data_IF_513901052551
#
_entry.id   IF_513901052551
#
_cell.length_a   1.000
_cell.length_b   1.000
_cell.length_c   1.000
_cell.angle_alpha   90.00
_cell.angle_beta   90.00
_cell.angle_gamma   90.00
#
_symmetry.space_group_name_H-M   'P 1'
#
loop_
_entity.id
_entity.type
_entity.pdbx_description
1 polymer ?
#
# COMPACT_ATOMS: atom_id res chain seq x y z
N UNK A 1 1.57 30.86 -18.14
CA UNK A 1 0.91 29.66 -18.43
C UNK A 1 1.09 28.95 -17.13
N UNK A 2 -0.32 28.61 -17.30
CA UNK A 2 -0.67 27.87 -16.44
C UNK A 2 0.07 26.59 -15.67
N UNK A 3 0.54 26.28 -14.85
CA UNK A 3 1.03 25.21 -13.98
C UNK A 3 -0.50 24.29 -13.61
N UNK A 4 -0.49 22.94 -14.15
CA UNK A 4 -1.27 21.78 -14.60
C UNK A 4 -0.09 21.29 -12.95
N UNK A 5 -1.02 21.32 -11.94
CA UNK A 5 -0.38 20.27 -11.04
C UNK A 5 -1.36 19.08 -10.97
N UNK A 6 -0.89 18.19 -10.14
CA UNK A 6 -1.33 16.32 -10.45
C UNK A 6 -2.13 16.22 -9.02
N UNK A 7 -3.70 16.30 -9.75
CA UNK A 7 -4.66 15.74 -8.76
C UNK A 7 -3.92 14.35 -8.10
N UNK A 8 -3.60 14.62 -7.07
CA UNK A 8 -3.40 13.38 -5.89
C UNK A 8 -5.15 12.78 -5.80
N UNK A 9 -5.72 11.65 -6.24
CA UNK A 9 -7.08 11.37 -5.66
C UNK A 9 -7.06 11.30 -3.89
N UNK A 10 -7.57 11.76 -3.20
CA UNK A 10 -7.60 11.83 -1.90
C UNK A 10 -9.30 11.08 -1.92
N UNK A 11 -8.80 9.78 -1.06
CA UNK A 11 -9.96 9.27 -1.01
C UNK A 11 -10.39 9.39 0.69
N UNK A 12 -11.36 9.73 0.72
CA UNK A 12 -12.29 10.29 1.91
C UNK A 12 -12.61 8.90 2.05
N UNK A 13 -12.46 8.05 2.74
CA UNK A 13 -12.91 7.58 3.82
C UNK A 13 -13.74 8.35 4.77
N UNK A 14 -14.95 8.71 5.26
CA UNK A 14 -15.53 9.17 6.43
C UNK A 14 -15.05 8.12 7.67
N UNK A 15 -14.56 8.97 8.34
CA UNK A 15 -14.46 8.59 9.56
C UNK A 15 -15.50 8.59 10.83
N UNK A 16 -16.01 7.50 11.22
CA UNK A 16 -17.07 7.39 12.65
C UNK A 16 -17.10 8.67 13.59
N UNK A 17 -17.65 9.12 14.10
CA UNK A 17 -17.73 10.53 15.12
C UNK A 17 -17.18 10.11 16.53
N UNK A 18 -16.33 11.15 17.15
CA UNK A 18 -15.94 10.02 17.98
C UNK A 18 -17.02 10.32 19.02
N UNK A 19 -16.83 9.11 19.86
CA UNK A 19 -17.27 8.73 21.15
C UNK A 19 -17.66 9.75 22.31
N UNK A 20 -18.93 10.34 22.42
CA UNK A 20 -19.10 11.17 23.90
C UNK A 20 -20.35 10.35 24.59
N UNK A 21 -20.15 9.96 25.40
CA UNK A 21 -20.78 9.43 26.36
C UNK A 21 -22.50 10.29 26.59
N UNK A 22 -23.10 9.50 25.42
CA UNK A 22 -24.44 9.99 25.27
C UNK A 22 -25.54 9.28 26.27
N UNK A 23 -26.36 9.18 26.98
CA UNK A 23 -27.39 8.00 27.83
C UNK A 23 -28.00 8.05 26.88
N UNK A 24 -28.49 6.29 26.34
CA UNK A 24 -29.13 5.64 25.94
C UNK A 24 -30.80 6.03 26.26
N UNK A 25 -31.17 6.81 25.13
CA UNK A 25 -32.95 6.74 25.51
C UNK A 25 -33.57 5.70 24.00
N UNK A 26 -34.08 5.35 25.03
CA UNK A 26 -35.15 4.11 23.55
C UNK A 26 -35.78 4.89 22.73
N UNK A 27 -35.62 4.64 21.38
CA UNK A 27 -36.03 5.53 20.02
C UNK A 27 -37.80 4.56 20.25
N UNK A 28 -38.61 5.21 20.52
CA UNK A 28 -39.95 4.28 19.88
C UNK A 28 -40.14 3.38 18.97
N UNK A 29 -39.86 1.88 19.16
CA UNK A 29 -39.99 1.07 18.00
C UNK A 29 -41.69 1.45 17.20
N UNK A 30 -41.51 2.20 16.52
CA UNK A 30 -42.28 1.90 15.13
C UNK A 30 -42.60 0.82 14.36
N UNK A 31 -43.37 -0.40 14.76
CA UNK A 31 -42.88 -1.96 14.17
C UNK A 31 -42.94 -1.65 12.49
N UNK A 32 -42.05 -2.20 12.44
CA UNK A 32 -41.43 -2.54 11.01
C UNK A 32 -41.74 -4.06 11.23
N UNK A 33 -42.70 -5.01 10.63
CA UNK A 33 -43.25 -5.83 10.05
C UNK A 33 -42.22 -6.68 9.98
N UNK A 34 -41.85 -7.90 11.06
CA UNK A 34 -40.90 -9.22 11.21
C UNK A 34 -41.12 -9.82 9.56
N UNK A 35 -40.38 -9.27 8.28
CA UNK A 35 -40.33 -10.59 7.34
C UNK A 35 -40.07 -11.83 8.03
N UNK A 36 -40.48 -13.25 7.20
CA UNK A 36 -40.94 -14.46 8.11
C UNK A 36 -39.06 -14.83 8.08
N UNK A 37 -38.71 -16.22 8.42
CA UNK A 37 -37.84 -16.65 8.54
C UNK A 37 -36.98 -16.52 6.76
N UNK A 38 -35.77 -16.23 6.71
CA UNK A 38 -35.25 -15.87 5.60
C UNK A 38 -35.37 -16.97 4.85
N UNK A 39 -35.44 -17.23 3.83
CA UNK A 39 -35.69 -18.20 3.34
C UNK A 39 -34.22 -18.67 2.32
N UNK A 40 -33.81 -19.35 2.27
CA UNK A 40 -32.09 -20.02 2.14
C UNK A 40 -32.48 -20.96 1.37
N UNK A 41 -31.57 -21.24 0.24
CA UNK A 41 -31.05 -22.34 -0.38
C UNK A 41 -30.06 -22.90 0.18
N UNK A 42 -29.19 -24.17 -0.21
CA UNK A 42 -27.86 -24.77 -0.45
C UNK A 42 -27.74 -25.70 -1.45
N UNK A 43 -26.01 -25.23 -1.89
CA UNK A 43 -25.19 -26.01 -2.29
C UNK A 43 -24.21 -26.49 -1.64
N UNK A 44 -24.09 -28.01 -1.98
CA UNK A 44 -23.07 -28.76 -1.43
C UNK A 44 -22.05 -29.12 -2.10
N UNK A 45 -20.75 -29.58 -1.94
CA UNK A 45 -19.74 -29.92 -2.51
C UNK A 45 -18.86 -30.68 -1.59
N UNK A 46 -17.53 -31.38 -1.99
CA UNK A 46 -16.82 -32.28 -1.24
C UNK A 46 -17.04 -31.97 -0.10
N UNK A 47 -16.48 -30.28 0.46
CA UNK A 47 -15.87 -30.25 1.75
C UNK A 47 -16.41 -29.32 2.19
N UNK A 48 -17.85 -28.34 1.30
CA UNK A 48 -18.14 -27.39 1.53
C UNK A 48 -19.47 -27.68 2.00
N UNK A 49 -20.50 -26.69 2.42
CA UNK A 49 -22.17 -26.54 2.59
C UNK A 49 -22.24 -24.84 2.70
N UNK A 50 -22.63 -24.74 1.26
CA UNK A 50 -23.25 -22.93 0.84
C UNK A 50 -24.31 -23.06 0.90
N UNK A 51 -24.81 -22.24 1.77
CA UNK A 51 -26.03 -21.51 2.56
C UNK A 51 -26.38 -20.59 1.85
N UNK A 52 -27.42 -20.08 1.15
CA UNK A 52 -27.35 -18.33 0.49
C UNK A 52 -28.89 -18.44 -0.16
N UNK A 53 -29.27 -17.22 0.43
CA UNK A 53 -30.19 -16.29 0.06
C UNK A 53 -30.61 -16.33 -1.53
N UNK A 54 -32.23 -16.56 -2.44
CA UNK A 54 -32.34 -16.29 -3.52
C UNK A 54 -31.37 -15.56 -3.98
N UNK A 55 -31.45 -14.31 -3.46
CA UNK A 55 -30.83 -12.83 -4.40
C UNK A 55 -29.14 -13.20 -4.22
N UNK A 56 -28.23 -14.25 -3.61
CA UNK A 56 -26.90 -14.31 -3.75
C UNK A 56 -26.62 -15.54 -4.14
N UNK A 57 -27.37 -16.43 -5.11
CA UNK A 57 -27.25 -17.40 -5.74
C UNK A 57 -26.33 -17.67 -6.66
N UNK A 58 -25.98 -16.08 -7.62
CA UNK A 58 -24.89 -16.23 -8.76
C UNK A 58 -23.62 -16.42 -7.96
N UNK A 59 -23.69 -15.91 -6.87
CA UNK A 59 -21.81 -15.74 -5.71
C UNK A 59 -22.14 -16.76 -4.99
N UNK A 60 -23.06 -17.67 -4.82
CA UNK A 60 -22.93 -19.22 -4.21
C UNK A 60 -22.40 -19.59 -5.35
N UNK A 61 -22.80 -19.95 -6.69
CA UNK A 61 -22.50 -20.60 -7.61
C UNK A 61 -20.90 -20.69 -7.93
N UNK A 62 -20.28 -19.37 -8.03
CA UNK A 62 -18.97 -19.14 -8.07
C UNK A 62 -18.53 -19.41 -6.90
N UNK A 63 -18.33 -19.42 -5.63
CA UNK A 63 -18.14 -20.30 -4.64
C UNK A 63 -17.94 -21.34 -4.63
N UNK A 64 -18.97 -22.34 -4.86
CA UNK A 64 -19.03 -23.38 -5.42
C UNK A 64 -18.09 -24.62 -5.89
N UNK A 65 -17.06 -23.43 -6.99
CA UNK A 65 -16.20 -23.43 -8.05
C UNK A 65 -14.99 -23.43 -7.40
N UNK A 66 -15.24 -22.04 -6.68
CA UNK A 66 -13.81 -21.76 -6.37
C UNK A 66 -13.29 -22.09 -4.81
N UNK A 67 -14.23 -22.56 -3.92
CA UNK A 67 -13.85 -23.06 -2.97
C UNK A 67 -13.13 -24.26 -2.42
N UNK A 68 -12.95 -25.42 -3.60
CA UNK A 68 -12.14 -26.46 -3.21
C UNK A 68 -11.21 -26.24 -3.54
N UNK A 69 -10.33 -26.19 -4.65
CA UNK A 69 -9.13 -25.36 -5.27
C UNK A 69 -8.38 -24.85 -3.65
N UNK A 70 -9.02 -23.63 -3.25
CA UNK A 70 -8.86 -22.88 -2.50
C UNK A 70 -8.82 -23.43 -1.11
N UNK A 71 -9.18 -24.17 -1.29
CA UNK A 71 -9.06 -25.55 0.02
C UNK A 71 -7.61 -26.15 -0.26
N UNK A 72 -7.52 -26.89 -1.21
CA UNK A 72 -6.62 -27.84 -1.32
C UNK A 72 -5.46 -26.36 -1.49
N UNK A 73 -5.17 -25.50 -2.05
CA UNK A 73 -3.85 -24.94 -1.79
C UNK A 73 -3.58 -24.04 -0.46
N UNK A 74 -4.35 -24.05 0.35
CA UNK A 74 -4.34 -23.58 1.71
C UNK A 74 -4.04 -24.84 2.45
N UNK A 75 -4.72 -26.11 2.27
CA UNK A 75 -4.05 -27.37 2.60
C UNK A 75 -2.77 -27.48 2.74
N UNK A 76 -2.49 -27.48 0.98
CA UNK A 76 -0.89 -27.58 0.59
C UNK A 76 0.09 -26.88 1.18
N UNK A 77 -0.32 -25.47 1.80
CA UNK A 77 0.72 -24.55 2.39
C UNK A 77 0.77 -24.79 4.04
N UNK A 78 -0.27 -25.45 4.65
CA UNK A 78 -0.26 -25.73 6.09
C UNK A 78 -0.10 -27.02 6.38
N UNK A 79 0.40 -28.00 5.50
CA UNK A 79 0.44 -29.21 5.17
C UNK A 79 -0.27 -30.40 5.23
N UNK A 80 -1.27 -29.72 5.57
CA UNK A 80 -2.19 -30.56 5.76
C UNK A 80 -3.71 -30.22 5.49
N UNK A 81 -4.99 -31.01 5.50
CA UNK A 81 -6.56 -30.57 5.47
C UNK A 81 -6.91 -30.15 6.67
N UNK A 82 -8.01 -29.91 7.10
CA UNK A 82 -8.69 -29.92 8.08
C UNK A 82 -10.21 -30.70 8.26
N UNK A 83 -10.27 -31.06 9.14
CA UNK A 83 -11.25 -32.12 9.48
C UNK A 83 -12.56 -31.38 9.27
N UNK A 84 -13.52 -32.22 8.66
CA UNK A 84 -15.29 -31.83 8.67
C UNK A 84 -15.08 -30.81 7.01
N UNK A 85 -16.72 -30.50 7.19
CA UNK A 85 -17.50 -29.99 5.99
C UNK A 85 -17.61 -28.28 6.52
N UNK A 86 -17.01 -27.23 5.84
CA UNK A 86 -16.97 -25.92 6.07
C UNK A 86 -18.43 -25.73 5.61
N UNK A 87 -19.34 -24.83 6.39
CA UNK A 87 -20.15 -24.04 6.20
C UNK A 87 -20.07 -22.84 5.68
N UNK A 88 -20.32 -22.38 4.79
CA UNK A 88 -20.31 -20.80 3.88
C UNK A 88 -22.09 -20.19 4.22
N UNK A 89 -22.16 -19.10 4.71
CA UNK A 89 -23.08 -18.54 4.62
C UNK A 89 -23.27 -17.38 3.55
N UNK A 90 -24.24 -17.18 2.51
CA UNK A 90 -23.72 -15.82 1.90
C UNK A 90 -25.35 -15.31 1.40
N UNK A 91 -25.32 -14.35 1.49
CA UNK A 91 -26.17 -13.11 1.77
C UNK A 91 -25.94 -11.66 0.88
N UNK A 92 -27.16 -11.39 0.31
CA UNK A 92 -27.01 -10.51 -0.52
C UNK A 92 -27.32 -8.97 0.28
N UNK A 93 -26.28 -7.72 0.32
CA UNK A 93 -26.33 -6.93 0.93
C UNK A 93 -26.42 -6.66 2.47
N UNK A 94 -26.64 -5.83 3.48
CA UNK A 94 -25.97 -5.59 4.50
C UNK A 94 -26.91 -6.98 5.17
N UNK A 95 -28.23 -6.55 5.46
CA UNK A 95 -29.64 -6.94 5.91
C UNK A 95 -29.17 -8.77 5.99
N UNK A 96 -29.69 -9.64 4.80
CA UNK A 96 -29.21 -10.41 4.84
C UNK A 96 -27.68 -11.21 5.04
N UNK A 97 -26.51 -10.48 4.77
CA UNK A 97 -25.77 -11.07 5.72
C UNK A 97 -25.65 -10.98 7.26
N UNK A 98 -26.38 -9.75 7.66
CA UNK A 98 -26.23 -9.90 9.42
C UNK A 98 -27.47 -10.65 9.90
N UNK A 99 -28.04 -10.86 8.85
CA UNK A 99 -29.79 -11.89 9.23
C UNK A 99 -29.24 -13.53 9.16
N UNK A 100 -27.98 -14.11 8.42
CA UNK A 100 -27.48 -15.38 8.11
C UNK A 100 -26.14 -15.19 9.51
N UNK A 101 -25.48 -14.37 10.14
CA UNK A 101 -24.85 -14.58 11.24
C UNK A 101 -25.39 -15.51 12.12
N UNK A 102 -23.75 -15.90 13.27
CA UNK A 102 -24.49 -16.85 14.64
C UNK A 102 -25.04 -15.49 15.13
N UNK A 103 -26.17 -16.29 16.31
CA UNK A 103 -26.16 -15.61 17.80
C UNK A 103 -24.97 -15.48 18.95
N UNK A 104 -24.97 -14.25 19.00
CA UNK A 104 -23.98 -13.61 19.56
C UNK A 104 -23.82 -12.09 19.72
N UNK A 105 -23.71 -11.37 18.47
CA UNK A 105 -23.52 -10.20 18.18
C UNK A 105 -23.43 -10.01 16.47
N UNK A 106 -24.01 -8.78 16.03
CA UNK A 106 -23.83 -9.01 14.71
C UNK A 106 -22.26 -8.42 14.49
N UNK A 107 -21.82 -8.93 12.99
CA UNK A 107 -20.80 -9.02 12.15
C UNK A 107 -20.52 -7.44 12.43
N UNK A 108 -19.14 -7.07 12.39
CA UNK A 108 -18.60 -5.60 12.47
C UNK A 108 -19.50 -4.91 11.26
N UNK A 109 -19.95 -3.23 10.98
CA UNK A 109 -20.44 -2.79 10.07
C UNK A 109 -19.24 -2.62 8.46
N UNK A 110 -18.06 -2.60 8.73
CA UNK A 110 -17.06 -3.17 7.69
C UNK A 110 -16.74 -4.47 7.14
N UNK A 111 -17.15 -5.11 7.96
CA UNK A 111 -16.61 -7.23 7.78
C UNK A 111 -17.92 -7.42 6.53
N UNK A 112 -16.98 -7.80 5.59
CA UNK A 112 -17.46 -7.89 4.22
C UNK A 112 -17.31 -9.47 3.68
N UNK A 113 -16.42 -10.20 4.96
CA UNK A 113 -16.88 -11.51 5.05
C UNK A 113 -15.93 -12.20 6.74
N UNK A 114 -16.58 -13.11 7.56
CA UNK A 114 -16.39 -12.92 8.89
C UNK A 114 -16.33 -14.80 9.38
N UNK A 115 -14.85 -15.35 9.73
CA UNK A 115 -14.75 -16.48 9.93
C UNK A 115 -15.39 -16.96 11.20
N UNK A 116 -16.14 -17.58 12.10
CA UNK A 116 -16.48 -18.39 13.27
C UNK A 116 -15.54 -19.71 13.20
N UNK A 117 -14.42 -19.23 13.35
CA UNK A 117 -13.11 -20.61 13.37
C UNK A 117 -13.63 -22.01 14.52
N UNK A 118 -14.49 -21.45 15.48
CA UNK A 118 -14.59 -22.66 16.51
C UNK A 118 -15.77 -23.44 15.77
N UNK A 119 -16.62 -22.87 15.07
CA UNK A 119 -17.40 -23.77 14.49
C UNK A 119 -17.70 -24.10 13.08
N UNK A 120 -16.36 -23.59 12.51
CA UNK A 120 -16.49 -24.57 10.79
C UNK A 120 -17.19 -23.43 10.14
N UNK A 121 -17.64 -22.29 10.39
CA UNK A 121 -18.26 -21.38 9.35
C UNK A 121 -18.28 -20.17 9.15
N UNK A 122 -17.99 -19.86 7.76
CA UNK A 122 -17.49 -18.61 7.13
C UNK A 122 -19.22 -17.62 7.02
N UNK A 123 -18.96 -16.31 7.18
CA UNK A 123 -20.42 -15.54 6.94
C UNK A 123 -19.81 -14.88 5.62
N UNK A 124 -20.36 -14.69 4.24
CA UNK A 124 -19.53 -13.92 3.18
C UNK A 124 -20.76 -12.49 2.76
N UNK A 125 -20.59 -11.53 2.30
CA UNK A 125 -21.67 -10.79 2.02
C UNK A 125 -21.43 -10.90 0.49
N UNK A 126 -22.51 -11.10 -0.38
CA UNK A 126 -22.45 -12.05 -1.74
C UNK A 126 -21.51 -10.33 -3.02
N UNK A 127 -21.81 -9.34 -2.08
CA UNK A 127 -20.96 -8.83 -3.74
C UNK A 127 -19.75 -8.32 -3.10
N UNK A 128 -18.99 -8.30 -2.16
CA UNK A 128 -17.80 -9.11 -1.71
C UNK A 128 -16.76 -9.98 -2.44
N UNK A 129 -17.60 -10.74 -3.69
CA UNK A 129 -16.92 -11.54 -4.67
C UNK A 129 -16.52 -11.37 -5.71
N UNK A 130 -16.60 -9.86 -6.12
CA UNK A 130 -17.29 -9.00 -7.32
C UNK A 130 -16.22 -7.95 -7.09
N UNK A 131 -15.62 -7.87 -5.42
CA UNK A 131 -14.52 -6.86 -5.36
C UNK A 131 -12.88 -6.78 -6.17
N UNK A 132 -12.16 -6.36 -6.47
CA UNK A 132 -10.47 -6.79 -7.03
C UNK A 132 -9.92 -7.89 -5.51
N UNK A 133 -10.55 -7.36 -4.65
CA UNK A 133 -9.83 -8.30 -3.26
C UNK A 133 -10.70 -9.18 -2.50
N UNK A 134 -11.67 -9.24 -3.10
CA UNK A 134 -13.26 -10.51 -2.22
C UNK A 134 -12.01 -12.15 -2.79
N UNK A 135 -11.06 -12.30 -3.50
CA UNK A 135 -10.89 -13.72 -3.54
C UNK A 135 -9.83 -13.44 -2.43
N UNK A 136 -8.89 -12.93 -2.12
CA UNK A 136 -7.67 -12.71 -1.30
C UNK A 136 -8.99 -12.76 0.11
N UNK A 137 -9.32 -11.65 0.71
CA UNK A 137 -10.19 -12.10 1.70
C UNK A 137 -11.01 -12.65 2.10
N UNK A 138 -11.60 -13.98 0.93
CA UNK A 138 -11.98 -15.20 1.66
C UNK A 138 -11.20 -16.48 1.60
N UNK A 139 -9.70 -16.10 1.10
CA UNK A 139 -8.75 -16.53 1.54
C UNK A 139 -7.90 -16.52 3.07
N UNK A 140 -8.35 -15.61 3.12
CA UNK A 140 -7.92 -15.06 4.56
C UNK A 140 -9.18 -15.66 5.66
N UNK A 141 -10.17 -15.11 5.49
CA UNK A 141 -10.94 -16.17 6.36
C UNK A 141 -11.05 -17.61 6.36
N UNK A 142 -10.31 -18.20 5.47
CA UNK A 142 -10.89 -19.91 5.19
C UNK A 142 -9.41 -20.12 5.87
N UNK A 143 -8.55 -19.08 5.95
CA UNK A 143 -7.32 -19.66 7.04
C UNK A 143 -7.52 -19.68 8.56
N UNK A 144 -8.48 -18.46 9.29
CA UNK A 144 -8.74 -18.70 10.24
C UNK A 144 -9.76 -20.22 10.89
N UNK A 145 -10.78 -20.18 9.36
CA UNK A 145 -11.75 -21.42 9.64
C UNK A 145 -10.70 -22.65 9.77
N UNK A 146 -9.75 -22.99 9.05
CA UNK A 146 -8.56 -24.01 9.37
C UNK A 146 -7.93 -23.87 10.43
N UNK A 147 -7.62 -22.57 10.93
CA UNK A 147 -7.12 -22.99 12.60
C UNK A 147 -7.83 -23.25 13.63
N UNK A 148 -9.49 -22.85 13.50
CA UNK A 148 -10.27 -22.97 14.59
C UNK A 148 -10.63 -24.47 14.57
N UNK A 149 -10.33 -25.24 13.45
CA UNK A 149 -10.67 -26.64 13.37
C UNK A 149 -9.02 -27.40 13.96
N UNK A 150 -8.10 -27.15 14.09
CA UNK A 150 -6.89 -27.42 14.34
C UNK A 150 -6.45 -27.03 16.07
N UNK A 151 -7.21 -26.11 16.33
CA UNK A 151 -7.15 -25.70 17.63
C UNK A 151 -8.24 -24.37 18.13
N UNK A 152 -8.49 -25.00 19.69
CA UNK A 152 -9.24 -23.42 20.11
C UNK A 152 -9.15 -22.37 20.58
N UNK A 153 -7.70 -22.16 20.88
CA UNK A 153 -6.93 -20.62 21.18
C UNK A 153 -5.54 -20.84 20.25
N UNK A 154 -5.77 -19.99 19.60
CA UNK A 154 -4.21 -19.11 18.88
C UNK A 154 -4.30 -17.66 19.34
N UNK A 155 -3.27 -16.97 19.56
CA UNK A 155 -2.52 -15.86 19.51
C UNK A 155 -3.46 -15.23 18.59
N UNK A 156 -3.57 -14.01 18.64
CA UNK A 156 -4.85 -13.08 17.80
C UNK A 156 -3.14 -13.02 16.73
N UNK A 157 -2.36 -12.16 16.92
CA UNK A 157 -1.20 -12.23 16.03
C UNK A 157 -0.35 -13.01 15.10
N UNK A 158 -1.19 -14.26 15.52
CA UNK A 158 -0.61 -15.99 15.00
C UNK A 158 -1.13 -15.71 13.51
N UNK A 159 -3.01 -15.75 13.88
CA UNK A 159 -4.21 -15.99 13.37
C UNK A 159 -3.86 -15.08 12.14
N UNK A 160 -3.69 -13.81 12.45
CA UNK A 160 -3.36 -13.07 11.57
C UNK A 160 -2.25 -12.76 10.59
N UNK A 161 -1.01 -12.97 11.15
CA UNK A 161 0.23 -12.95 10.57
C UNK A 161 0.17 -14.08 9.56
N UNK A 162 -0.27 -15.57 10.52
CA UNK A 162 -0.63 -16.34 8.92
C UNK A 162 -1.23 -16.46 7.97
N UNK A 163 -2.43 -15.99 7.88
CA UNK A 163 -3.65 -15.39 7.54
C UNK A 163 -3.07 -14.36 6.07
N UNK A 164 -2.58 -13.31 6.54
CA UNK A 164 -1.68 -12.38 5.53
C UNK A 164 -0.61 -12.90 4.75
N UNK A 165 0.18 -13.77 5.48
CA UNK A 165 1.20 -14.82 4.69
C UNK A 165 1.32 -15.41 3.79
N UNK A 166 -0.13 -16.01 4.18
CA UNK A 166 -0.98 -17.44 3.18
C UNK A 166 -1.20 -16.81 1.82
N UNK A 167 -2.03 -15.69 2.19
CA UNK A 167 -2.97 -15.09 1.01
C UNK A 167 -2.05 -13.54 0.19
N UNK A 168 -1.15 -13.90 0.87
CA UNK A 168 -0.04 -13.30 -0.45
C UNK A 168 -0.72 -11.79 -0.72
N UNK A 169 -0.93 -11.03 0.30
CA UNK A 169 -1.18 -9.65 0.12
C UNK A 169 0.00 -8.85 -0.22
N UNK A 170 0.05 -8.42 -1.45
CA UNK A 170 1.13 -7.75 -1.68
C UNK A 170 1.13 -6.18 -1.92
N UNK A 171 -0.01 -5.77 -2.08
CA UNK A 171 -0.52 -4.34 -2.13
C UNK A 171 -0.17 -3.95 -0.48
N UNK A 172 -0.71 -4.76 0.62
CA UNK A 172 -0.45 -4.32 1.96
C UNK A 172 1.20 -4.45 2.07
N UNK A 173 1.52 -5.35 0.83
CA UNK A 173 3.45 -5.30 1.52
C UNK A 173 3.99 -3.93 1.50
N UNK A 174 4.13 -2.88 0.93
CA UNK A 174 4.05 -1.72 0.85
C UNK A 174 4.10 -1.00 1.98
N UNK A 175 2.44 -0.88 2.52
CA UNK A 175 1.75 -0.03 3.08
C UNK A 175 2.43 -0.40 4.75
N UNK A 176 2.62 -1.85 4.78
CA UNK A 176 2.89 -2.58 6.21
C UNK A 176 4.05 -2.32 6.53
N UNK A 177 5.45 -2.11 5.02
CA UNK A 177 6.76 -1.97 5.50
C UNK A 177 6.81 -0.12 5.60
N UNK A 178 5.90 0.78 5.71
CA UNK A 178 5.99 1.80 5.68
C UNK A 178 5.16 2.02 7.44
N UNK A 179 3.97 1.17 7.38
CA UNK A 179 3.64 1.22 8.75
C UNK A 179 4.96 0.57 9.81
N UNK A 180 5.60 -0.32 9.95
CA UNK A 180 6.52 -0.91 10.34
C UNK A 180 7.79 -0.07 10.80
N UNK A 181 7.96 0.99 9.91
CA UNK A 181 8.72 1.36 9.51
C UNK A 181 8.93 2.42 10.36
N UNK A 182 8.08 3.13 10.24
CA UNK A 182 7.43 4.00 11.63
C UNK A 182 6.97 3.69 13.17
N UNK A 183 6.89 2.71 12.80
CA UNK A 183 6.65 1.98 14.30
C UNK A 183 7.81 1.52 14.96
N UNK A 184 8.60 1.31 14.42
CA UNK A 184 10.35 1.06 14.83
C UNK A 184 10.91 2.20 15.22
N UNK A 185 10.62 3.28 14.05
CA UNK A 185 11.13 4.20 14.40
C UNK A 185 10.71 5.08 15.75
N UNK A 186 9.28 5.10 15.90
CA UNK A 186 8.79 5.42 16.67
C UNK A 186 8.66 4.59 18.31
N UNK A 187 9.20 4.06 18.68
CA UNK A 187 9.77 3.07 19.72
C UNK A 187 8.19 2.26 19.68
N UNK A 188 7.20 1.94 18.65
CA UNK A 188 5.98 1.12 19.00
C UNK A 188 5.71 0.19 18.58
N UNK A 189 6.90 -0.36 18.77
CA UNK A 189 6.57 -2.10 17.96
C UNK A 189 5.79 -2.75 19.64
N UNK A 190 4.84 -3.60 19.44
CA UNK A 190 4.07 -4.59 20.39
C UNK A 190 5.16 -5.57 21.14
N UNK A 191 5.36 -5.91 22.43
CA UNK A 191 5.36 -7.40 23.09
C UNK A 191 4.15 -8.03 22.01
N UNK A 192 4.63 -9.17 21.88
CA UNK A 192 3.51 -10.66 21.32
C UNK A 192 2.78 -10.69 22.14
N UNK A 193 2.97 -10.72 23.79
CA UNK A 193 2.00 -10.94 24.72
C UNK A 193 0.85 -10.20 24.41
N UNK A 194 1.22 -8.70 24.22
CA UNK A 194 0.14 -7.96 24.50
C UNK A 194 -1.12 -7.63 23.22
N UNK A 195 -0.91 -8.38 22.17
CA UNK A 195 -1.29 -8.64 21.10
C UNK A 195 -1.61 -10.20 20.82
N UNK A 196 -1.76 -10.96 21.80
CA UNK A 196 -2.06 -12.19 21.68
C UNK A 196 -3.35 -12.41 22.07
N UNK A 197 -4.11 -11.39 23.01
CA UNK A 197 -5.64 -11.98 23.26
C UNK A 197 -6.73 -11.03 22.57
N UNK A 198 -6.05 -9.87 21.62
CA UNK A 198 -7.17 -8.77 21.05
C UNK A 198 -6.28 -7.99 20.66
N UNK A 199 -6.37 -7.34 19.74
CA UNK A 199 -5.56 -5.99 19.07
C UNK A 199 -6.12 -4.52 19.78
N UNK A 200 -5.14 -3.55 20.03
CA UNK A 200 -5.81 -2.48 19.69
C UNK A 200 -7.10 -1.82 19.34
N UNK A 201 -7.48 -0.63 19.79
CA UNK A 201 -8.87 -0.50 19.20
C UNK A 201 -8.46 1.07 18.20
N UNK A 202 -7.37 1.54 18.30
CA UNK A 202 -7.08 2.76 17.52
C UNK A 202 -6.52 2.37 15.92
N UNK A 203 -6.95 2.91 15.07
CA UNK A 203 -6.77 2.72 13.83
C UNK A 203 -5.38 2.53 13.30
N UNK A 204 -4.30 3.58 13.83
CA UNK A 204 -2.66 3.16 13.60
C UNK A 204 -2.32 2.29 14.42
N UNK A 205 -2.69 1.86 15.14
CA UNK A 205 -2.32 0.56 16.59
C UNK A 205 -2.21 -0.47 15.97
N UNK A 206 -3.63 -0.56 15.46
CA UNK A 206 -4.63 -2.04 14.79
C UNK A 206 -3.43 -2.17 13.54
N UNK A 207 -3.60 -1.09 12.17
CA UNK A 207 -2.36 -1.50 11.63
C UNK A 207 -1.35 -1.88 11.64
N UNK A 208 -0.51 -1.59 12.97
CA UNK A 208 1.07 -1.67 13.55
C UNK A 208 0.89 -3.10 13.88
N UNK A 209 -0.09 -3.66 14.73
CA UNK A 209 0.20 -5.31 15.17
C UNK A 209 -0.47 -5.76 14.22
N UNK A 210 -0.95 -5.75 13.09
CA UNK A 210 -1.05 -6.41 11.79
C UNK A 210 0.35 -6.54 11.10
N UNK A 211 0.65 -5.51 10.78
CA UNK A 211 2.19 -5.48 9.81
C UNK A 211 3.41 -5.99 11.19
N UNK A 212 3.09 -5.91 12.08
CA UNK A 212 4.10 -6.68 13.54
C UNK A 212 3.87 -8.55 12.91
N UNK A 213 3.10 -8.88 12.87
CA UNK A 213 1.68 -10.01 12.88
C UNK A 213 2.26 -10.87 11.65
N UNK A 214 2.25 -10.34 10.44
CA UNK A 214 2.72 -10.27 9.29
C UNK A 214 4.45 -10.58 9.08
N UNK A 215 5.03 -9.47 9.72
CA UNK A 215 6.27 -9.40 9.59
C UNK A 215 7.25 -11.06 10.16
N UNK A 216 6.70 -10.91 11.49
CA UNK A 216 7.56 -11.88 12.35
C UNK A 216 6.59 -13.39 12.08
N UNK A 217 5.80 -13.93 11.64
CA UNK A 217 5.29 -14.93 10.90
C UNK A 217 6.30 -14.96 9.45
N UNK A 218 6.40 -13.78 8.64
CA UNK A 218 7.39 -14.36 7.12
C UNK A 218 8.82 -14.31 8.30
N UNK A 219 9.29 -13.54 9.51
CA UNK A 219 10.67 -13.87 9.96
C UNK A 219 10.74 -15.59 10.54
N UNK A 220 9.83 -15.87 11.21
CA UNK A 220 9.75 -17.46 11.49
C UNK A 220 10.18 -18.08 10.58
N UNK A 221 8.86 -18.43 9.24
CA UNK A 221 9.29 -19.10 7.80
C UNK A 221 10.58 -19.31 7.53
N UNK A 222 10.95 -17.53 7.41
CA UNK A 222 12.73 -17.71 6.67
C UNK A 222 13.72 -18.48 7.93
N UNK A 223 13.65 -18.45 9.04
CA UNK A 223 14.33 -18.88 9.79
C UNK A 223 13.88 -20.35 9.73
N UNK A 224 13.20 -20.76 10.18
CA UNK A 224 12.89 -22.15 10.38
C UNK A 224 11.69 -22.98 9.45
N UNK A 225 11.58 -22.33 8.36
CA UNK A 225 11.20 -22.91 7.28
C UNK A 225 9.55 -23.91 7.38
N UNK A 226 8.85 -23.75 6.26
CA UNK A 226 7.23 -24.39 6.52
C UNK A 226 6.51 -25.45 7.50
N UNK A 227 8.00 -26.78 7.59
CA UNK A 227 7.96 -27.79 8.47
C UNK A 227 7.94 -27.44 9.86
N UNK A 228 8.33 -26.12 10.46
CA UNK A 228 8.41 -25.58 11.69
C UNK A 228 6.45 -25.70 11.80
N UNK A 229 5.89 -24.74 10.75
CA UNK A 229 4.46 -24.82 11.03
C UNK A 229 3.55 -25.83 10.88
N UNK A 230 4.03 -26.56 10.64
CA UNK A 230 3.26 -27.80 10.60
C UNK A 230 3.22 -28.56 12.01
N UNK A 231 4.40 -28.66 12.54
CA UNK A 231 4.88 -29.12 13.66
C UNK A 231 3.98 -27.98 15.09
N UNK A 232 3.64 -27.05 14.59
CA UNK A 232 3.12 -26.34 15.69
C UNK A 232 1.66 -26.67 15.18
N UNK A 233 1.47 -26.62 14.66
CA UNK A 233 -0.42 -27.05 13.82
C UNK A 233 -0.27 -28.20 14.44
N UNK A 234 0.71 -29.38 14.47
CA UNK A 234 0.63 -30.93 14.99
C UNK A 234 0.21 -30.85 16.52
N UNK A 235 0.98 -29.72 17.65
CA UNK A 235 1.24 -29.98 18.73
C UNK A 235 -0.06 -29.52 19.19
N UNK A 236 -0.45 -27.82 18.28
CA UNK A 236 -1.57 -27.98 19.24
C UNK A 236 -3.13 -28.13 19.17
N UNK A 237 -3.05 -28.95 18.13
CA UNK A 237 -4.44 -30.53 17.95
C UNK A 237 -3.76 -31.30 18.33
N UNK A 238 -2.73 -31.74 19.10
CA UNK A 238 -2.63 -32.46 20.24
C UNK A 238 -2.98 -32.09 21.51
N UNK A 239 -3.23 -31.00 21.34
CA UNK A 239 -3.68 -30.12 22.88
C UNK A 239 -2.83 -29.38 23.66
N UNK A 240 -1.58 -29.24 23.07
CA UNK A 240 -0.61 -28.51 23.78
C UNK A 240 -0.99 -26.66 24.27
N UNK A 241 -1.07 -26.22 24.69
CA UNK A 241 -1.15 -25.07 24.67
C UNK A 241 0.06 -24.57 23.54
N UNK A 242 -0.73 -22.85 23.04
CA UNK A 242 0.22 -22.32 22.34
C UNK A 242 1.68 -21.96 22.34
N UNK A 243 1.97 -21.65 23.59
CA UNK A 243 3.28 -21.37 24.03
C UNK A 243 4.59 -22.70 23.99
N UNK A 244 3.53 -23.69 24.50
CA UNK A 244 4.37 -25.19 24.13
C UNK A 244 4.61 -25.88 23.26
N UNK A 245 3.60 -25.48 22.37
CA UNK A 245 3.65 -25.92 21.43
C UNK A 245 4.52 -25.33 20.01
N UNK A 246 4.84 -23.97 20.14
CA UNK A 246 5.55 -23.09 19.75
C UNK A 246 7.22 -23.53 19.94
N UNK A 247 7.41 -23.42 21.21
CA UNK A 247 8.78 -24.42 21.91
C UNK A 247 9.66 -25.40 21.53
N UNK A 248 7.66 -26.11 21.27
CA UNK A 248 8.78 -27.86 20.92
C UNK A 248 8.55 -27.53 18.90
N UNK A 249 8.09 -26.61 18.33
CA UNK A 249 7.76 -27.07 16.81
C UNK A 249 9.90 -25.97 16.05
N UNK A 250 9.42 -24.44 16.91
CA UNK A 250 10.69 -23.85 16.51
C UNK A 250 11.94 -24.28 16.99
N UNK A 251 12.21 -25.29 18.20
CA UNK A 251 12.85 -25.64 19.19
C UNK A 251 13.69 -24.40 19.95
N UNK A 252 13.06 -23.14 20.32
CA UNK A 252 13.35 -21.89 20.70
C UNK A 252 11.92 -21.15 21.13
N UNK A 253 11.94 -21.20 22.46
CA UNK A 253 11.06 -20.14 22.61
C UNK A 253 10.08 -19.06 22.67
N UNK A 254 9.45 -18.59 22.16
CA UNK A 254 8.68 -17.37 21.42
C UNK A 254 9.10 -16.35 21.96
N UNK A 255 9.33 -16.07 23.60
CA UNK A 255 10.34 -15.05 23.92
C UNK A 255 11.63 -14.68 23.13
N UNK A 256 12.49 -15.59 22.76
CA UNK A 256 13.53 -15.76 22.76
C UNK A 256 13.66 -15.40 20.86
N UNK A 257 12.32 -16.00 20.06
CA UNK A 257 12.37 -15.90 18.58
C UNK A 257 11.82 -13.96 18.78
N UNK A 258 11.33 -13.96 19.28
CA UNK A 258 10.53 -12.21 19.45
C UNK A 258 11.77 -11.32 19.97
N UNK A 259 12.47 -11.51 21.04
CA UNK A 259 13.42 -10.92 21.09
C UNK A 259 14.85 -10.47 19.59
N UNK A 260 14.97 -11.71 19.12
CA UNK A 260 15.41 -12.05 17.97
C UNK A 260 15.00 -10.61 16.89
N UNK A 261 13.85 -11.32 16.82
CA UNK A 261 12.83 -10.82 15.82
C UNK A 261 13.15 -8.79 16.07
N UNK A 262 12.98 -8.66 17.01
CA UNK A 262 12.69 -7.00 17.51
C UNK A 262 13.88 -6.24 17.37
N UNK A 263 15.49 -7.14 17.58
CA UNK A 263 16.69 -6.98 17.82
C UNK A 263 17.17 -6.83 15.90
N UNK A 264 16.21 -7.09 15.04
CA UNK A 264 16.39 -7.19 13.62
C UNK A 264 16.00 -6.06 12.73
N UNK A 265 14.90 -6.27 13.60
CA UNK A 265 13.61 -4.40 13.24
C UNK A 265 14.12 -3.69 12.62
N UNK A 266 15.09 -2.95 13.07
CA UNK A 266 16.10 -1.48 12.19
C UNK A 266 17.03 -1.78 11.51
N UNK A 267 17.06 -3.04 11.36
CA UNK A 267 18.24 -3.44 10.05
C UNK A 267 17.36 -3.91 9.02
N UNK A 268 15.78 -4.20 8.84
CA UNK A 268 14.97 -5.00 7.87
C UNK A 268 13.64 -3.28 7.60
N UNK A 269 13.73 -2.45 8.73
CA UNK A 269 12.97 -1.80 8.06
C UNK A 269 13.67 -0.09 8.63
N UNK A 270 15.00 0.15 8.05
CA UNK A 270 15.62 1.58 8.28
C UNK A 270 14.19 2.41 7.86
N UNK A 271 14.59 3.48 8.71
CA UNK A 271 13.83 4.94 8.87
C UNK A 271 14.22 5.60 7.56
N UNK A 272 15.67 5.65 6.59
CA UNK A 272 15.95 6.37 5.42
C UNK A 272 15.21 6.45 4.47
N UNK A 273 14.05 5.51 4.06
CA UNK A 273 13.52 5.56 3.15
C UNK A 273 12.10 6.36 3.24
N UNK A 274 11.58 6.64 4.60
CA UNK A 274 10.73 7.58 4.73
C UNK A 274 11.58 8.81 4.07
N UNK A 275 12.57 10.06 4.65
CA UNK A 275 12.47 10.59 4.32
C UNK A 275 13.07 10.70 2.48
N UNK A 276 13.04 9.95 2.06
CA UNK A 276 13.27 9.90 0.63
C UNK A 276 12.05 9.99 -0.19
N UNK A 277 11.15 9.14 0.70
CA UNK A 277 9.87 9.38 -0.11
C UNK A 277 8.96 10.13 -0.20
N UNK A 278 8.97 11.47 0.50
CA UNK A 278 8.27 12.52 0.62
C UNK A 278 8.56 13.70 -0.59
N UNK A 279 9.82 13.44 -1.05
CA UNK A 279 10.69 14.24 -2.49
C UNK A 279 11.10 15.35 -1.59
N UNK A 280 10.59 15.41 -0.37
CA UNK A 280 11.05 17.05 -0.06
C UNK A 280 12.57 17.35 0.19
N UNK A 281 13.17 15.98 0.72
CA UNK A 281 14.88 15.67 1.51
C UNK A 281 15.73 15.98 -0.55
N UNK A 282 15.24 15.37 -1.10
CA UNK A 282 15.68 15.19 -2.52
C UNK A 282 15.67 16.78 -3.28
N UNK A 283 14.69 17.55 -3.17
CA UNK A 283 14.29 18.56 -3.61
C UNK A 283 15.22 19.46 -2.68
N UNK A 284 15.14 19.67 -1.72
CA UNK A 284 16.26 20.39 -0.74
C UNK A 284 17.39 20.32 -0.52
N UNK A 285 18.43 18.86 -1.40
CA UNK A 285 19.73 19.02 -1.50
C UNK A 285 19.52 19.18 -2.65
N UNK A 286 18.61 19.39 -3.65
CA UNK A 286 18.75 19.87 -4.96
C UNK A 286 18.89 21.50 -5.03
N UNK A 287 17.69 22.04 -4.25
CA UNK A 287 18.10 23.32 -3.73
C UNK A 287 19.42 24.20 -3.57
N UNK A 288 20.03 23.59 -2.32
CA UNK A 288 21.39 23.53 -1.80
C UNK A 288 22.26 23.62 -3.04
N UNK A 289 22.29 22.51 -3.61
CA UNK A 289 23.08 22.41 -5.17
C UNK A 289 22.99 23.77 -6.24
N UNK A 290 21.69 23.49 -6.42
CA UNK A 290 21.67 25.05 -6.97
C UNK A 290 22.18 25.92 -6.32
N UNK A 291 21.79 26.67 -5.27
CA UNK A 291 22.07 27.99 -4.56
C UNK A 291 24.05 27.85 -4.83
N UNK A 292 24.82 26.86 -4.46
CA UNK A 292 26.14 26.65 -4.45
C UNK A 292 26.42 26.54 -5.63
N UNK A 293 26.04 25.81 -6.85
CA UNK A 293 26.39 26.71 -8.26
C UNK A 293 26.34 27.93 -8.44
N UNK A 294 24.90 28.52 -8.40
CA UNK A 294 25.01 30.03 -8.63
C UNK A 294 25.91 30.59 -7.67
N UNK A 295 26.35 30.31 -6.73
CA UNK A 295 26.80 31.45 -6.14
C UNK A 295 28.81 30.83 -6.56
N UNK A 296 28.83 30.05 -7.23
CA UNK A 296 30.02 29.62 -7.63
C UNK A 296 30.24 30.47 -8.65
N UNK A 297 29.34 30.01 -9.76
CA UNK A 297 29.30 31.02 -11.04
C UNK A 297 29.26 32.13 -10.69
N UNK A 298 28.66 32.94 -9.89
CA UNK A 298 28.29 34.70 -9.43
C UNK A 298 29.95 34.84 -9.09
N UNK A 299 30.55 34.09 -8.41
CA UNK A 299 31.65 34.25 -8.07
C UNK A 299 33.16 34.67 -8.94
N UNK A 300 32.74 33.33 -9.92
CA UNK A 300 33.92 33.20 -11.13
C UNK A 300 33.33 34.40 -12.00
N UNK A 301 31.85 35.24 -12.29
CA UNK A 301 31.87 35.67 -13.15
C UNK A 301 32.10 37.20 -13.00
N UNK A 302 32.01 37.44 -11.68
CA UNK A 302 32.42 38.12 -10.97
C UNK A 302 34.16 38.62 -10.75
N UNK A 303 35.04 37.62 -10.96
CA UNK A 303 36.33 37.78 -11.27
C UNK A 303 36.51 37.89 -12.50
N UNK A 304 35.82 37.46 -13.47
CA UNK A 304 35.88 37.53 -14.90
C UNK A 304 35.55 39.40 -15.33
N UNK A 305 34.57 39.52 -14.69
CA UNK A 305 34.61 41.21 -15.13
C UNK A 305 35.05 42.04 -14.67
N UNK A 306 35.59 41.86 -13.26
CA UNK A 306 36.85 42.77 -12.88
C UNK A 306 38.16 42.37 -13.65
N UNK A 307 38.28 41.44 -14.32
CA UNK A 307 39.66 41.54 -14.89
C UNK A 307 39.48 42.42 -16.45
N UNK A 308 38.27 42.24 -17.45
CA UNK A 308 37.43 43.08 -18.00
C UNK A 308 38.07 44.48 -17.70
N UNK A 309 37.26 45.10 -16.95
CA UNK A 309 37.13 46.17 -16.57
C UNK A 309 38.47 46.87 -15.95
N UNK A 310 39.79 46.20 -15.84
CA UNK A 310 41.13 46.72 -15.71
C UNK A 310 41.86 46.27 -16.89
N UNK A 311 41.38 45.80 -17.64
CA UNK A 311 41.61 45.75 -19.36
C UNK A 311 40.99 46.88 -20.26
N UNK A 312 39.91 47.38 -20.00
CA UNK A 312 39.03 48.80 -20.68
C UNK A 312 39.70 49.90 -19.72
N UNK A 313 40.08 49.89 -18.63
CA UNK A 313 40.37 51.01 -17.94
C UNK A 313 41.57 51.06 -18.29
N UNK A 314 42.63 50.15 -18.61
CA UNK A 314 43.95 50.52 -19.38
C UNK A 314 44.11 50.77 -20.73
N UNK A 315 42.98 50.62 -21.38
CA UNK A 315 42.96 50.62 -22.83
C UNK A 315 42.38 52.74 -22.90
N UNK A 316 41.36 52.87 -22.20
CA UNK A 316 41.02 53.91 -21.92
C UNK A 316 42.15 55.00 -21.45
N UNK A 317 42.77 54.86 -20.69
CA UNK A 317 44.22 54.96 -20.05
C UNK A 317 44.85 55.48 -21.31
N UNK A 318 45.30 54.53 -21.76
CA UNK A 318 46.23 54.67 -23.01
C UNK A 318 45.48 54.94 -23.98
N UNK A 319 44.66 55.48 -24.69
CA UNK A 319 43.73 56.22 -25.41
C UNK A 319 43.92 57.36 -24.97
N UNK A 320 43.72 57.70 -23.66
CA UNK A 320 43.69 59.03 -23.46
C UNK A 320 45.24 60.31 -23.21
N UNK A 321 46.55 58.90 -23.17
CA UNK A 321 47.35 59.39 -23.26
C UNK A 321 47.87 59.93 -24.52
N UNK A 322 46.96 58.76 -25.63
CA UNK A 322 48.02 58.75 -27.03
C UNK A 322 47.10 59.85 -27.43
N UNK A 323 46.20 60.84 -27.15
CA UNK A 323 45.70 62.05 -27.49
C UNK A 323 44.76 61.62 -28.51
N UNK A 324 43.18 61.27 -28.33
CA UNK A 324 42.24 60.70 -29.26
C UNK A 324 42.16 60.75 -30.53
N UNK A 325 42.94 60.03 -31.57
CA UNK A 325 42.42 59.98 -33.25
C UNK A 325 41.20 59.00 -33.12
N UNK A 326 40.48 59.23 -33.52
CA UNK A 326 39.41 58.48 -34.07
C UNK A 326 39.61 57.25 -34.55
N UNK A 327 39.54 56.12 -34.19
CA UNK A 327 39.67 54.66 -35.52
C UNK A 327 38.84 54.85 -36.30
N UNK A 328 38.86 54.71 -37.26
CA UNK A 328 38.39 54.65 -38.44
C UNK A 328 37.76 53.19 -38.49
N UNK A 329 36.22 53.63 -38.05
CA UNK A 329 35.64 52.19 -38.01
C UNK A 329 35.62 50.45 -39.15
N UNK A 330 36.36 50.45 -40.02
CA UNK A 330 37.55 49.52 -40.66
C UNK A 330 37.83 48.56 -39.50
N UNK A 331 39.12 48.98 -38.96
CA UNK A 331 39.94 48.38 -38.32
C UNK A 331 39.99 49.07 -36.73
N UNK A 332 39.20 47.82 -36.47
CA UNK A 332 39.16 46.71 -34.83
C UNK A 332 38.20 46.19 -34.53
N UNK A 333 37.54 45.28 -34.76
CA UNK A 333 37.20 44.06 -33.85
C UNK A 333 37.72 42.75 -34.83
N UNK A 334 39.02 41.95 -34.89
CA UNK A 334 38.97 40.56 -34.87
C UNK A 334 38.60 39.80 -33.45
N UNK A 335 36.88 39.53 -33.71
CA UNK A 335 36.83 39.07 -32.45
C UNK A 335 37.24 37.61 -32.41
N UNK A 336 38.31 37.38 -31.23
CA UNK A 336 39.21 37.09 -30.86
C UNK A 336 38.35 35.66 -30.02
N UNK A 337 37.49 34.59 -30.45
CA UNK A 337 36.58 34.19 -29.63
C UNK A 337 37.30 34.09 -28.51
N UNK A 338 36.88 33.77 -27.26
CA UNK A 338 37.03 34.28 -25.77
C UNK A 338 36.58 32.12 -25.90
N UNK A 339 37.65 31.33 -25.52
CA UNK A 339 37.81 29.96 -25.63
C UNK A 339 37.15 29.43 -24.13
N UNK A 340 35.80 29.64 -23.84
CA UNK A 340 35.34 29.60 -22.79
C UNK A 340 33.91 29.65 -23.05
N UNK A 341 32.84 29.93 -23.54
CA UNK A 341 31.33 29.80 -23.19
C UNK A 341 30.81 29.04 -24.94
N UNK A 342 30.73 28.07 -24.72
CA UNK A 342 30.16 26.97 -25.49
C UNK A 342 29.41 26.98 -24.29
N UNK A 343 28.07 27.70 -23.97
CA UNK A 343 26.61 27.51 -23.70
C UNK A 343 25.78 26.57 -24.66
N UNK A 344 25.32 25.10 -24.60
CA UNK A 344 25.15 24.41 -25.42
C UNK A 344 23.23 24.62 -24.95
N UNK A 345 22.94 26.04 -25.36
CA UNK A 345 21.54 26.46 -25.14
C UNK A 345 20.85 27.33 -26.52
N UNK A 346 20.69 26.71 -27.81
CA UNK A 346 19.99 27.64 -28.55
C UNK A 346 18.37 27.29 -28.52
N UNK A 347 17.42 28.30 -27.49
CA UNK A 347 16.06 27.90 -27.97
C UNK A 347 15.45 28.61 -29.21
N UNK A 348 15.43 27.77 -29.89
CA UNK A 348 14.50 27.75 -31.57
C UNK A 348 13.14 28.69 -30.63
N UNK A 349 13.59 30.03 -31.21
CA UNK A 349 11.91 30.69 -31.16
C UNK A 349 11.64 30.13 -32.78
N UNK A 350 10.61 29.47 -32.90
CA UNK A 350 10.02 29.78 -34.52
C UNK A 350 8.94 30.65 -34.78
N UNK A 351 9.91 31.86 -35.51
CA UNK A 351 9.06 33.04 -36.12
C UNK A 351 8.13 32.08 -37.37
N UNK A 352 6.90 32.29 -36.99
CA UNK A 352 5.72 32.44 -37.64
C UNK A 352 5.89 33.57 -38.75
N UNK A 353 6.10 32.85 -40.02
CA UNK A 353 5.52 33.80 -41.25
C UNK A 353 4.50 34.17 -41.83
N UNK A 354 4.17 35.16 -41.61
CA UNK A 354 2.33 35.05 -42.33
C UNK A 354 2.59 35.36 -44.00
N UNK A 355 1.93 34.36 -44.61
CA UNK A 355 0.99 34.08 -45.90
C UNK A 355 1.63 35.58 -46.89
N UNK A 356 2.27 35.79 -47.59
CA UNK A 356 2.29 36.78 -48.69
C UNK A 356 1.50 36.25 -50.09
N UNK A 357 0.30 36.71 -50.24
CA UNK A 357 -0.52 36.56 -51.62
C UNK A 357 0.30 36.66 -52.34
N UNK A 358 0.47 35.97 -53.61
CA UNK A 358 -0.04 36.26 -55.33
C UNK A 358 -0.87 34.64 -55.67
N UNK A 359 -1.48 35.16 -56.15
CA UNK A 359 -2.39 35.66 -57.84
C UNK A 359 -2.35 34.63 -58.20
N UNK A 360 -3.36 34.03 -58.71
CA UNK A 360 -3.66 33.36 -59.87
C UNK A 360 -2.75 32.79 -61.29
N UNK A 361 -3.33 31.24 -61.87
CA UNK A 361 -3.35 31.15 -63.08
C UNK A 361 -3.62 29.94 -62.69
N UNK A 362 -4.93 29.24 -63.54
CA UNK A 362 -5.76 28.55 -64.46
C UNK A 362 -5.62 26.50 -63.92
N UNK A 363 -7.07 27.00 -63.36
CA UNK A 363 -7.41 25.38 -63.98
C UNK A 363 -7.28 24.47 -64.78
N UNK A 364 -7.30 23.90 -65.17
CA UNK A 364 -7.94 22.13 -66.26
C UNK A 364 -8.18 21.37 -65.79
N UNK A 365 -9.04 20.79 -65.95
CA UNK A 365 -9.60 19.28 -66.28
C UNK A 365 -9.80 18.65 -64.83
N UNK A 366 -11.49 18.14 -64.97
CA UNK A 366 -12.09 17.25 -64.90
C UNK A 366 -12.02 16.07 -63.37
N UNK A 367 -13.20 16.24 -62.99
CA UNK A 367 -13.80 15.35 -62.43
C UNK A 367 -13.54 14.07 -62.52
N UNK A 368 -14.00 12.82 -62.10
CA UNK A 368 -15.08 12.03 -61.49
C UNK A 368 -13.98 10.42 -61.20
N UNK A 369 -14.63 10.46 -59.97
CA UNK A 369 -14.85 9.20 -59.34
C UNK A 369 -14.98 9.60 -57.81
#
# INVERSE_FOLDING_TARGET
>A
MTFLAPLLALSLAVAPPPGGDVPWEPIPSAGIETSGPLQTEAISTRRFKIVFTPRAKGSAQVLARELEPMRDDIASLLGRDWPGVTEVRVGFGREEYEALSLPGGAPPPWAIALAYPGRNIMLVEATSLTTLDGPLTLRHELVHVALGQFGKVWPHWFQEGLAMELTGERKWQLEQVATLTRAVTQDRVYDFDEISERFPQAQESVDIAYAQSAAFVEFLRARHGSGAFQRLIDRVEQGDNFEKAFGAAFWVPLSMEEEAFKKDLPRRYPWWPLLLSGGTVVWAVMSILLVMGWARRRREVRELRARQLKVETLHEAARRLLGGAPANEDDAFEYLPYAGTQTPWVVNIVQFSEPERDEKTSKDERSVS
#
